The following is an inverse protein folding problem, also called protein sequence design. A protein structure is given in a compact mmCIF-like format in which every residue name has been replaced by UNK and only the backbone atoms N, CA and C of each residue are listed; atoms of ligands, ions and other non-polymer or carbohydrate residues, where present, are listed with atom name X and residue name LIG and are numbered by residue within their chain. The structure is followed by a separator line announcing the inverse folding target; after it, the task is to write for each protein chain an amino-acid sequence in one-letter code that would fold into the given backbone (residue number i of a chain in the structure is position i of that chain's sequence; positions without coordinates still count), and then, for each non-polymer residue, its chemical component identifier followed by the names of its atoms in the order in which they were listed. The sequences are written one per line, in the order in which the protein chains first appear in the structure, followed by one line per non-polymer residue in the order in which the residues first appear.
data_IF_844306743775
#
_entry.id   IF_844306743775
#
_cell.length_a   1.000
_cell.length_b   1.000
_cell.length_c   1.000
_cell.angle_alpha   90.00
_cell.angle_beta   90.00
_cell.angle_gamma   90.00
#
_symmetry.space_group_name_H-M   'P 1'
#
loop_
_entity.id
_entity.type
_entity.pdbx_description
1 polymer ?
#
# COMPACT_ATOMS: atom_id res chain seq x y z
N UNK A 1 -5.17 51.12 -11.50
CA UNK A 1 -3.73 50.69 -12.24
C UNK A 1 -4.42 48.99 -11.74
N UNK A 2 -4.97 48.35 -13.07
CA UNK A 2 -5.28 46.45 -12.10
C UNK A 2 -3.91 45.90 -13.00
N UNK A 3 -3.71 45.13 -11.89
CA UNK A 3 -3.12 44.40 -12.00
C UNK A 3 -3.81 43.01 -12.54
N UNK A 4 -3.28 42.00 -13.67
CA UNK A 4 -4.08 41.02 -14.46
C UNK A 4 -3.49 39.57 -13.72
N UNK A 5 -4.27 39.22 -13.00
CA UNK A 5 -3.57 37.70 -12.87
C UNK A 5 -4.07 36.75 -14.02
N UNK A 6 -2.75 36.48 -14.34
CA UNK A 6 -2.28 35.43 -15.67
C UNK A 6 -2.44 33.72 -15.24
N UNK A 7 -3.98 33.23 -15.33
CA UNK A 7 -4.46 32.38 -15.54
C UNK A 7 -3.57 31.38 -15.78
N UNK A 8 -2.06 31.17 -15.81
CA UNK A 8 -1.48 29.56 -16.36
C UNK A 8 -2.42 28.76 -16.69
N UNK A 9 -2.92 28.57 -17.46
CA UNK A 9 -4.08 27.13 -18.26
C UNK A 9 -3.24 26.25 -18.21
N UNK A 10 -3.30 25.06 -17.04
CA UNK A 10 -2.74 23.77 -16.93
C UNK A 10 -2.83 23.25 -18.48
N UNK A 11 -1.70 23.13 -18.98
CA UNK A 11 -1.33 22.61 -20.35
C UNK A 11 -1.56 21.07 -20.19
N UNK A 12 -2.54 20.23 -20.98
CA UNK A 12 -2.62 18.71 -20.86
C UNK A 12 -1.96 18.41 -21.64
N UNK A 13 -1.61 17.42 -20.68
CA UNK A 13 -0.19 16.65 -20.87
C UNK A 13 -0.55 15.84 -22.14
N UNK A 14 0.13 16.03 -22.77
CA UNK A 14 -0.03 15.13 -24.31
C UNK A 14 0.09 13.87 -24.41
N UNK A 15 -1.04 13.14 -24.30
CA UNK A 15 -1.23 11.68 -24.11
C UNK A 15 -0.38 11.27 -25.27
N UNK A 16 0.60 10.30 -24.42
CA UNK A 16 1.67 9.56 -25.31
C UNK A 16 0.86 8.41 -25.88
N UNK A 17 1.54 7.56 -26.80
CA UNK A 17 1.16 6.81 -28.02
C UNK A 17 0.20 5.44 -27.12
N UNK A 18 -1.23 5.31 -27.20
CA UNK A 18 -2.60 4.84 -27.13
C UNK A 18 -1.41 3.18 -27.50
N UNK A 19 -2.03 2.58 -26.66
CA UNK A 19 -2.02 0.72 -26.65
C UNK A 19 -0.92 0.21 -26.66
N UNK A 20 0.05 0.32 -25.52
CA UNK A 20 0.28 -0.42 -24.94
C UNK A 20 -0.27 -1.25 -23.66
N UNK A 21 -1.04 -2.31 -23.71
CA UNK A 21 -1.45 -3.06 -22.74
C UNK A 21 -0.66 -3.19 -21.75
N UNK A 22 -0.64 -1.78 -20.71
CA UNK A 22 -0.46 -2.38 -19.38
C UNK A 22 0.16 -4.16 -19.01
N UNK A 23 0.95 -4.63 -18.60
CA UNK A 23 1.29 -5.87 -18.57
C UNK A 23 0.61 -6.08 -17.16
N UNK A 24 -0.66 -7.14 -16.69
CA UNK A 24 -1.11 -7.19 -15.96
C UNK A 24 -0.25 -6.94 -14.58
N UNK A 25 -0.95 -6.28 -13.79
CA UNK A 25 -0.18 -5.86 -12.96
C UNK A 25 -0.83 -6.68 -11.21
N UNK A 26 0.04 -7.62 -11.12
CA UNK A 26 -0.24 -8.65 -10.12
C UNK A 26 0.34 -7.92 -8.72
N UNK A 27 -0.42 -8.45 -7.69
CA UNK A 27 0.71 -7.79 -6.14
C UNK A 27 1.71 -8.18 -6.37
N UNK A 28 1.84 -9.71 -6.33
CA UNK A 28 2.53 -10.65 -6.52
C UNK A 28 4.19 -10.67 -6.90
N UNK A 29 4.10 -10.36 -8.20
CA UNK A 29 4.75 -10.21 -9.26
C UNK A 29 5.25 -8.71 -9.18
N UNK A 30 4.61 -7.35 -8.78
CA UNK A 30 5.38 -6.47 -7.96
C UNK A 30 6.38 -6.56 -6.87
N UNK A 31 5.49 -7.10 -5.45
CA UNK A 31 6.28 -8.09 -4.53
C UNK A 31 7.80 -8.77 -5.28
N UNK A 32 7.34 -9.78 -5.51
CA UNK A 32 8.50 -10.16 -6.30
C UNK A 32 9.96 -9.58 -7.14
N UNK A 33 9.72 -8.36 -7.55
CA UNK A 33 10.11 -7.46 -8.10
C UNK A 33 11.26 -6.23 -7.21
N UNK A 34 10.88 -6.38 -6.12
CA UNK A 34 11.37 -5.28 -5.42
C UNK A 34 12.94 -5.99 -4.83
N UNK A 35 13.84 -5.11 -4.96
CA UNK A 35 15.05 -5.24 -4.19
C UNK A 35 14.74 -6.50 -3.19
N UNK A 36 15.66 -7.22 -3.16
CA UNK A 36 16.33 -8.14 -1.74
C UNK A 36 15.90 -7.42 -0.72
N UNK A 37 16.87 -6.78 -0.81
CA UNK A 37 16.81 -6.15 1.03
C UNK A 37 15.66 -5.41 1.51
N UNK A 38 14.53 -4.96 0.44
CA UNK A 38 13.22 -4.26 0.18
C UNK A 38 12.11 -5.09 1.09
N UNK A 39 12.47 -6.26 -0.07
CA UNK A 39 11.72 -7.71 0.37
C UNK A 39 12.07 -8.02 2.30
N UNK A 40 13.05 -7.82 2.27
CA UNK A 40 13.40 -8.87 3.91
C UNK A 40 12.99 -7.16 4.91
N UNK A 41 13.46 -6.27 4.27
CA UNK A 41 13.24 -5.07 5.56
C UNK A 41 11.12 -4.99 5.80
N UNK A 42 10.78 -5.14 4.73
CA UNK A 42 9.26 -5.06 5.05
C UNK A 42 8.70 -6.38 5.51
N UNK A 43 9.13 -7.49 4.97
CA UNK A 43 8.51 -8.99 5.45
C UNK A 43 9.37 -8.93 6.97
N UNK A 44 10.05 -8.50 6.98
CA UNK A 44 10.71 -9.22 8.49
C UNK A 44 9.52 -7.58 9.72
N UNK A 45 9.11 -6.71 9.44
CA UNK A 45 8.03 -5.61 9.61
C UNK A 45 6.92 -6.41 9.89
N UNK A 46 6.59 -7.55 8.80
CA UNK A 46 4.96 -7.82 8.18
C UNK A 46 5.32 -9.23 9.74
N UNK A 47 6.02 -10.33 9.80
CA UNK A 47 6.43 -10.93 11.03
C UNK A 47 6.26 -10.06 12.27
N UNK A 48 6.90 -9.00 12.73
CA UNK A 48 6.80 -8.70 13.91
C UNK A 48 5.55 -7.79 13.99
N UNK A 49 4.54 -7.49 13.10
CA UNK A 49 3.04 -7.30 13.57
C UNK A 49 2.43 -8.79 13.52
N UNK A 50 2.61 -9.32 12.70
CA UNK A 50 1.87 -10.84 13.48
C UNK A 50 2.19 -11.51 14.47
N UNK A 51 3.32 -11.06 14.87
CA UNK A 51 3.91 -11.72 16.20
C UNK A 51 3.18 -10.77 17.41
N UNK A 52 3.39 -9.88 17.41
CA UNK A 52 2.74 -8.56 18.31
C UNK A 52 0.98 -8.75 18.26
N UNK A 53 -0.10 -8.62 17.13
CA UNK A 53 -0.75 -9.28 17.30
C UNK A 53 -1.34 -10.19 17.98
N UNK A 54 -0.28 -11.41 17.72
CA UNK A 54 -0.37 -13.17 18.78
C UNK A 54 0.00 -12.73 19.91
N UNK A 55 0.93 -12.14 20.54
CA UNK A 55 1.06 -11.73 21.69
C UNK A 55 -0.17 -10.53 22.76
N UNK A 56 -1.15 -9.92 22.02
CA UNK A 56 -1.59 -9.89 22.33
C UNK A 56 -2.96 -9.84 22.96
N UNK A 57 -2.89 -11.56 22.10
CA UNK A 57 -3.92 -12.40 22.81
C UNK A 57 -5.61 -12.36 22.10
N UNK A 58 -5.62 -10.96 21.62
CA UNK A 58 -7.09 -10.40 20.56
C UNK A 58 -8.23 -11.50 20.05
N UNK A 59 -7.48 -12.20 19.18
CA UNK A 59 -8.22 -13.05 18.71
C UNK A 59 -8.33 -14.34 19.35
N UNK A 60 -7.73 -14.86 20.72
CA UNK A 60 -7.92 -16.10 21.29
C UNK A 60 -8.61 -15.49 22.57
N UNK A 61 -9.33 -16.85 23.21
CA UNK A 61 -9.49 -17.05 24.38
C UNK A 61 -8.82 -16.51 25.67
N UNK A 62 -9.69 -16.29 26.96
CA UNK A 62 -8.65 -15.94 27.80
C UNK A 62 -7.77 -16.77 28.06
N UNK A 63 -8.10 -18.30 28.20
CA UNK A 63 -7.09 -19.64 28.60
C UNK A 63 -6.10 -19.80 27.34
N UNK A 64 -6.44 -19.58 26.45
CA UNK A 64 -5.39 -20.12 25.26
C UNK A 64 -4.35 -18.90 25.37
N UNK A 65 -4.43 -17.59 25.88
CA UNK A 65 -3.70 -16.24 25.34
C UNK A 65 -2.26 -16.49 26.41
N UNK A 66 -1.47 -16.10 25.34
CA UNK A 66 0.01 -16.48 25.85
C UNK A 66 0.54 -15.27 26.65
N UNK A 67 0.14 -14.19 26.54
CA UNK A 67 0.08 -13.09 27.62
C UNK A 67 -0.92 -13.18 29.16
N UNK A 68 -0.87 -13.67 29.62
CA UNK A 68 -1.79 -13.11 31.20
C UNK A 68 -2.00 -11.33 31.58
N UNK A 69 -0.75 -11.03 31.78
CA UNK A 69 -1.11 -9.86 32.37
C UNK A 69 -1.65 -8.66 31.20
N UNK A 70 -2.21 -7.60 31.22
CA UNK A 70 -3.17 -6.66 30.71
C UNK A 70 -2.28 -5.50 30.57
N UNK A 71 -1.32 -5.02 31.14
CA UNK A 71 -0.29 -4.22 30.53
C UNK A 71 0.09 -4.28 29.48
N UNK A 72 1.29 -5.82 29.62
CA UNK A 72 1.86 -6.16 28.27
C UNK A 72 1.03 -6.67 27.25
N UNK A 73 0.00 -7.23 27.26
CA UNK A 73 -0.80 -7.49 26.44
C UNK A 73 -1.22 -6.33 25.49
N UNK A 74 -1.92 -4.97 26.49
CA UNK A 74 -1.76 -3.57 25.84
C UNK A 74 -0.66 -2.61 24.84
N UNK A 75 0.16 -3.09 26.15
CA UNK A 75 1.50 -2.65 24.74
C UNK A 75 1.55 -3.47 23.64
N UNK A 76 1.83 -4.73 23.91
CA UNK A 76 1.77 -5.31 22.24
C UNK A 76 0.69 -5.24 21.25
N UNK A 77 -0.62 -4.60 21.44
CA UNK A 77 -1.52 -4.22 20.75
C UNK A 77 -1.36 -2.64 20.50
N UNK A 78 -0.33 -1.52 21.08
CA UNK A 78 0.01 -0.61 21.05
C UNK A 78 1.10 -1.04 19.77
N UNK A 79 1.79 -1.48 19.90
CA UNK A 79 2.90 -2.01 18.75
C UNK A 79 2.69 -2.17 17.91
N UNK A 80 1.55 -3.72 17.38
CA UNK A 80 1.11 -3.73 16.40
C UNK A 80 0.19 -2.61 15.58
N UNK A 81 -0.47 -1.89 16.27
CA UNK A 81 -1.37 -0.68 15.58
C UNK A 81 -0.02 -0.19 15.02
N UNK A 82 1.23 0.62 15.59
CA UNK A 82 2.28 1.01 15.19
C UNK A 82 2.81 0.42 14.02
N UNK A 83 3.11 -0.83 13.49
CA UNK A 83 3.71 -1.50 13.10
C UNK A 83 3.04 -1.25 11.79
N UNK A 84 1.52 -1.36 11.69
CA UNK A 84 0.29 -1.48 10.97
C UNK A 84 0.44 0.04 10.22
N UNK A 85 0.02 0.57 10.92
CA UNK A 85 0.28 1.95 9.98
C UNK A 85 1.99 2.01 9.40
N UNK A 86 2.93 1.76 10.12
CA UNK A 86 4.13 1.85 9.27
C UNK A 86 4.21 0.92 7.99
N UNK A 87 3.71 -0.01 7.43
CA UNK A 87 4.04 -1.34 6.82
C UNK A 87 3.04 -0.82 5.57
N UNK A 88 1.52 -0.19 6.16
CA UNK A 88 0.71 0.44 5.00
C UNK A 88 2.18 1.60 4.35
N UNK A 89 2.34 2.19 4.94
CA UNK A 89 3.54 3.23 4.05
C UNK A 89 4.31 3.08 3.62
N UNK A 90 5.36 2.00 4.06
CA UNK A 90 6.37 1.14 3.61
C UNK A 90 6.45 0.39 2.36
N UNK A 91 4.89 -0.09 2.22
CA UNK A 91 4.38 -0.43 1.45
C UNK A 91 4.31 0.10 -0.28
N UNK A 92 3.25 0.71 0.66
CA UNK A 92 2.77 1.85 -0.98
C UNK A 92 4.00 2.69 -1.34
N UNK A 93 4.88 3.18 -0.61
CA UNK A 93 6.24 3.71 -0.93
C UNK A 93 7.23 2.75 -2.05
N UNK A 94 7.06 1.62 -1.64
CA UNK A 94 8.28 0.58 -2.38
C UNK A 94 7.29 0.09 -3.39
N UNK A 95 6.15 0.59 -4.04
CA UNK A 95 5.28 -0.11 -4.91
C UNK A 95 4.71 0.71 -5.57
N UNK A 96 5.30 1.94 -6.25
CA UNK A 96 4.13 3.62 -6.74
C UNK A 96 4.15 3.01 -7.81
N UNK A 97 4.42 1.88 -8.51
CA UNK A 97 3.48 1.39 -10.08
C UNK A 97 2.07 0.88 -9.32
N UNK A 98 1.99 0.23 -8.35
CA UNK A 98 0.36 0.07 -7.91
C UNK A 98 -0.46 0.97 -6.99
N UNK A 99 0.62 1.55 -6.11
CA UNK A 99 0.19 2.93 -5.50
C UNK A 99 0.07 4.09 -5.80
N UNK A 100 0.69 4.63 -6.80
CA UNK A 100 1.19 5.96 -7.23
C UNK A 100 2.13 6.34 -6.07
N UNK A 101 2.72 7.73 -6.79
CA UNK A 101 3.40 8.27 -5.45
C UNK A 101 3.02 9.24 -4.53
N UNK A 102 3.42 9.55 -2.85
CA UNK A 102 3.06 9.94 -2.19
C UNK A 102 2.39 11.08 -2.80
N UNK A 103 0.78 11.40 -2.17
CA UNK A 103 -0.25 12.11 -2.60
C UNK A 103 -0.77 11.97 -3.74
N UNK A 104 -0.67 11.12 -4.53
CA UNK A 104 -0.81 11.40 -6.06
C UNK A 104 -1.73 9.58 -6.61
N UNK A 105 -2.80 9.55 -7.44
CA UNK A 105 -3.15 8.04 -7.84
C UNK A 105 -2.06 7.54 -8.89
N UNK A 106 -2.02 6.64 -8.86
CA UNK A 106 -0.78 5.77 -9.81
C UNK A 106 -1.70 5.50 -11.18
N UNK A 107 -0.77 5.78 -12.27
CA UNK A 107 -1.27 6.36 -13.82
C UNK A 107 -2.85 5.47 -14.06
N UNK A 108 -3.00 4.08 -13.78
CA UNK A 108 -3.74 2.64 -14.01
C UNK A 108 -4.88 3.31 -13.85
N UNK A 109 -4.71 4.19 -12.44
CA UNK A 109 -6.35 4.66 -11.91
C UNK A 109 -7.45 5.48 -13.33
N UNK A 110 -6.43 6.59 -14.12
CA UNK A 110 -7.23 7.12 -15.08
C UNK A 110 -7.82 5.80 -16.69
N UNK A 111 -7.18 4.84 -16.33
CA UNK A 111 -7.45 3.73 -17.85
C UNK A 111 -8.59 2.76 -16.51
N UNK A 112 -8.59 2.88 -15.51
CA UNK A 112 -9.57 1.79 -15.08
C UNK A 112 -10.88 2.89 -14.96
N UNK A 113 -11.24 3.86 -14.53
CA UNK A 113 -12.27 5.27 -14.69
C UNK A 113 -12.72 5.11 -15.99
N UNK A 114 -11.81 5.02 -17.39
CA UNK A 114 -12.03 4.81 -18.39
C UNK A 114 -12.54 3.74 -19.07
N UNK A 115 -12.99 2.60 -18.05
CA UNK A 115 -13.10 0.88 -18.95
C UNK A 115 -12.02 0.38 -19.60
N UNK A 116 -10.68 0.96 -19.56
CA UNK A 116 -9.94 0.30 -20.20
C UNK A 116 -9.23 -0.47 -19.73
N UNK A 117 -9.16 -0.94 -17.98
CA UNK A 117 -8.84 -1.66 -17.59
C UNK A 117 -10.03 -2.47 -16.05
N UNK A 118 -9.97 -3.27 -15.82
CA UNK A 118 -10.65 -4.55 -15.13
C UNK A 118 -9.98 -5.08 -13.78
N UNK A 119 -10.41 -4.46 -12.55
CA UNK A 119 -9.96 -5.43 -11.89
C UNK A 119 -10.60 -6.54 -11.48
N UNK A 120 -9.96 -8.18 -11.86
CA UNK A 120 -9.97 -9.27 -11.48
C UNK A 120 -10.55 -9.94 -10.04
N UNK A 121 -11.26 -10.31 -9.40
CA UNK A 121 -11.94 -10.67 -8.34
C UNK A 121 -10.97 -11.36 -6.88
N UNK A 122 -9.65 -11.63 -7.62
CA UNK A 122 -8.47 -11.86 -7.27
C UNK A 122 -7.10 -10.86 -7.19
N UNK A 123 -8.06 -9.59 -7.62
CA UNK A 123 -7.15 -8.44 -7.51
C UNK A 123 -5.70 -7.83 -8.93
N UNK A 124 -6.07 -8.71 -9.65
CA UNK A 124 -5.00 -8.42 -11.25
C UNK A 124 -5.92 -6.99 -11.80
N UNK A 125 -5.19 -6.59 -11.72
CA UNK A 125 -5.37 -5.07 -12.96
C UNK A 125 -5.30 -6.07 -14.36
N UNK A 126 -6.06 -6.04 -15.39
CA UNK A 126 -6.05 -6.66 -16.93
C UNK A 126 -6.55 -5.73 -17.48
#
# INVERSE_FOLDING_TARGET
MANAISLQTRQPRAAGPTGAALPPFHPATAWAGLPRETRDALGTTLVDLVFQDFLSGAAYAEEDRVLTDDDQRSAAIERAEGLLNRIYDDVAAALPALFGPAGENPAWVEDFRAGRLTISHEGVLS
#
